data_IF_654588208865
#
_entry.id   IF_654588208865
#
_cell.length_a   1.000
_cell.length_b   1.000
_cell.length_c   1.000
_cell.angle_alpha   90.00
_cell.angle_beta   90.00
_cell.angle_gamma   90.00
#
_symmetry.space_group_name_H-M   'P 1'
#
loop_
_entity.id
_entity.type
_entity.pdbx_description
1 polymer ?
#
# COMPACT_ATOMS: atom_id res chain seq x y z
N UNK A 1 6.79 -30.89 -5.46
CA UNK A 1 5.98 -29.22 -6.37
C UNK A 1 5.62 -28.63 -4.84
N UNK A 2 4.89 -28.90 -3.57
CA UNK A 2 5.10 -27.67 -2.67
C UNK A 2 6.15 -28.00 -2.39
N UNK A 3 7.40 -28.87 -1.92
CA UNK A 3 8.29 -28.73 -1.15
C UNK A 3 9.44 -28.25 -2.06
N UNK A 4 9.29 -27.98 -3.42
CA UNK A 4 10.28 -27.23 -4.07
C UNK A 4 10.17 -26.09 -4.07
N UNK A 5 8.83 -25.25 -3.81
CA UNK A 5 8.61 -23.81 -3.53
C UNK A 5 9.45 -23.62 -2.20
N UNK A 6 8.75 -24.51 -1.33
CA UNK A 6 9.71 -24.49 0.38
C UNK A 6 11.11 -24.76 0.42
N UNK A 7 11.83 -25.27 -0.66
CA UNK A 7 13.25 -25.28 -0.73
C UNK A 7 14.28 -24.01 -1.24
N UNK A 8 13.37 -23.24 -1.76
CA UNK A 8 14.26 -22.09 -2.45
C UNK A 8 14.29 -21.10 -1.34
N UNK A 9 15.64 -20.66 -1.04
CA UNK A 9 15.40 -19.95 0.23
C UNK A 9 15.12 -18.11 0.10
N UNK A 10 15.01 -18.14 -1.35
CA UNK A 10 14.60 -16.55 -1.98
C UNK A 10 12.92 -16.70 -2.13
N UNK A 11 12.80 -17.67 -2.72
CA UNK A 11 10.91 -17.93 -2.74
C UNK A 11 10.03 -17.93 -1.02
N UNK A 12 10.99 -18.30 -0.54
CA UNK A 12 10.68 -18.04 0.77
C UNK A 12 10.85 -17.15 1.43
N UNK A 13 11.52 -16.25 1.00
CA UNK A 13 11.86 -14.87 1.80
C UNK A 13 10.34 -13.73 1.05
N UNK A 14 10.46 -13.97 -0.30
CA UNK A 14 9.59 -13.13 -1.36
C UNK A 14 8.23 -13.65 -0.64
N UNK A 15 7.44 -14.81 -0.23
CA UNK A 15 6.14 -15.04 0.07
C UNK A 15 6.07 -14.71 1.71
N UNK A 16 6.93 -14.84 2.54
CA UNK A 16 6.95 -14.22 3.43
C UNK A 16 6.62 -12.43 4.03
N UNK A 17 7.34 -11.59 2.87
CA UNK A 17 7.15 -10.81 2.81
C UNK A 17 6.17 -10.33 1.87
N UNK A 18 5.72 -11.19 1.19
CA UNK A 18 4.15 -10.84 0.29
C UNK A 18 2.78 -11.01 1.02
N UNK A 19 2.93 -11.96 1.98
CA UNK A 19 1.91 -12.37 3.49
C UNK A 19 2.10 -11.06 4.48
N UNK A 20 3.24 -10.78 4.94
CA UNK A 20 3.66 -9.87 5.98
C UNK A 20 2.98 -8.33 5.27
N UNK A 21 3.41 -7.66 4.32
CA UNK A 21 2.88 -7.08 3.68
C UNK A 21 0.90 -6.95 2.91
N UNK A 22 0.47 -8.54 2.62
CA UNK A 22 -1.16 -8.29 2.54
C UNK A 22 -1.55 -8.42 4.30
N UNK A 23 -1.18 -9.03 5.43
CA UNK A 23 -1.38 -8.29 6.55
C UNK A 23 -1.12 -6.74 6.58
N UNK A 24 -0.20 -5.89 6.90
CA UNK A 24 -0.19 -4.70 7.21
C UNK A 24 -0.91 -3.42 6.02
N UNK A 25 -0.63 -3.40 4.89
CA UNK A 25 -1.22 -2.79 3.90
C UNK A 25 -3.02 -2.77 4.31
N UNK A 26 -3.51 -3.58 3.90
CA UNK A 26 -5.48 -3.41 4.20
C UNK A 26 -5.56 -2.85 5.74
N UNK A 27 -4.34 -3.03 6.56
CA UNK A 27 -4.95 -2.20 8.01
C UNK A 27 -5.01 -0.58 7.71
N UNK A 28 -3.50 -0.01 7.02
CA UNK A 28 -3.65 0.91 7.02
C UNK A 28 -4.65 1.69 5.75
N UNK A 29 -5.19 0.79 4.73
CA UNK A 29 -5.69 1.09 3.76
C UNK A 29 -7.14 1.38 3.87
N UNK A 30 -7.89 0.89 5.50
CA UNK A 30 -9.08 0.65 6.21
C UNK A 30 -8.96 2.21 6.69
N UNK A 31 -8.44 2.81 6.59
CA UNK A 31 -8.39 4.34 7.46
C UNK A 31 -8.17 5.35 6.31
N UNK A 32 -7.48 4.78 5.44
CA UNK A 32 -7.49 6.09 3.98
C UNK A 32 -8.46 5.79 3.22
N UNK A 33 -9.32 4.33 3.23
CA UNK A 33 -10.60 4.21 2.00
C UNK A 33 -11.42 5.23 2.98
N UNK A 34 -12.05 5.10 4.19
CA UNK A 34 -12.47 5.74 4.93
C UNK A 34 -12.94 7.12 5.33
N UNK A 35 -11.60 7.67 4.79
CA UNK A 35 -10.72 9.42 4.93
C UNK A 35 -11.27 9.96 3.61
N UNK A 36 -12.11 8.46 2.02
CA UNK A 36 -11.85 9.01 1.04
C UNK A 36 -10.67 9.54 0.10
N UNK A 37 -9.34 8.86 0.85
CA UNK A 37 -8.19 9.44 0.63
C UNK A 37 -7.65 7.56 0.35
N UNK A 38 -8.50 7.55 -0.91
CA UNK A 38 -8.17 5.99 -1.28
C UNK A 38 -6.55 6.11 -1.70
N UNK A 39 -6.37 7.16 -2.81
CA UNK A 39 -5.41 7.27 -3.95
C UNK A 39 -4.02 8.01 -2.98
N UNK A 40 -4.61 7.94 -1.66
CA UNK A 40 -2.80 8.67 -1.39
C UNK A 40 -1.91 7.46 -1.02
N UNK A 41 -2.18 5.92 -1.09
CA UNK A 41 -0.90 5.12 -1.40
C UNK A 41 -0.37 5.31 -2.33
N UNK A 42 -0.84 5.04 -3.61
CA UNK A 42 -0.28 5.37 -4.83
C UNK A 42 0.02 6.66 -5.36
N UNK A 43 -0.40 7.90 -4.67
CA UNK A 43 0.35 8.96 -4.67
C UNK A 43 1.60 8.99 -3.77
N UNK A 44 1.96 8.64 -2.43
CA UNK A 44 3.31 8.32 -1.88
C UNK A 44 4.01 7.50 -2.64
N UNK A 45 3.15 6.62 -2.94
CA UNK A 45 4.67 5.44 -4.28
C UNK A 45 5.06 5.83 -5.46
N UNK A 46 4.49 6.97 -5.63
CA UNK A 46 5.20 8.02 -6.49
C UNK A 46 6.21 8.74 -6.40
N UNK A 47 5.92 9.48 -4.95
CA UNK A 47 7.10 10.60 -4.46
C UNK A 47 7.83 9.50 -3.70
N UNK A 48 7.55 7.91 -3.59
CA UNK A 48 9.02 7.21 -3.03
C UNK A 48 9.83 7.04 -4.16
N UNK A 49 9.43 6.75 -5.09
CA UNK A 49 10.29 6.91 -6.28
C UNK A 49 11.32 7.94 -6.35
N UNK A 50 10.98 8.99 -6.48
CA UNK A 50 11.69 10.12 -6.46
C UNK A 50 12.90 9.96 -5.36
N UNK A 51 11.95 9.62 -4.37
CA UNK A 51 13.13 9.52 -3.07
C UNK A 51 14.47 8.05 -3.49
N UNK A 52 13.85 7.14 -3.85
CA UNK A 52 14.35 6.43 -4.49
C UNK A 52 16.03 7.14 -5.72
N UNK A 53 15.19 7.46 -6.53
CA UNK A 53 16.27 8.00 -7.55
C UNK A 53 17.11 9.70 -6.88
N UNK A 54 16.65 9.73 -5.65
CA UNK A 54 17.67 11.03 -4.92
C UNK A 54 18.67 9.94 -3.93
N UNK A 55 18.06 9.16 -3.65
CA UNK A 55 18.93 8.01 -3.01
C UNK A 55 20.08 7.68 -3.66
N UNK A 56 19.77 7.10 -4.78
CA UNK A 56 20.84 6.60 -5.75
C UNK A 56 21.83 7.80 -6.22
N UNK A 57 21.13 9.13 -6.68
CA UNK A 57 22.15 10.06 -7.09
C UNK A 57 23.13 10.37 -5.52
N UNK A 58 22.33 10.76 -4.73
CA UNK A 58 23.42 10.82 -3.49
C UNK A 58 24.38 9.53 -3.28
N UNK A 59 24.04 8.55 -3.43
CA UNK A 59 24.76 7.07 -3.63
C UNK A 59 25.75 6.87 -4.53
N UNK A 60 26.02 7.72 -5.37
CA UNK A 60 26.59 7.37 -6.62
C UNK A 60 27.84 8.93 -6.43
N UNK A 61 27.20 9.84 -6.00
CA UNK A 61 28.58 10.80 -5.49
C UNK A 61 29.00 10.96 -4.49
N UNK A 62 28.70 10.09 -3.34
CA UNK A 62 29.09 10.22 -2.13
C UNK A 62 30.10 9.59 -1.93
N UNK A 63 29.50 7.62 -1.87
CA UNK A 63 30.43 6.35 -1.87
C UNK A 63 30.61 5.62 -3.11
N UNK A 64 30.02 5.51 -4.29
CA UNK A 64 29.76 4.72 -5.77
C UNK A 64 28.90 3.60 -5.44
N UNK A 65 27.93 3.74 -3.96
CA UNK A 65 27.25 2.70 -3.78
C UNK A 65 25.68 3.17 -4.42
N UNK A 66 25.00 3.19 -5.12
CA UNK A 66 23.78 4.36 -5.46
C UNK A 66 22.61 3.20 -4.80
N UNK A 67 23.07 1.81 -4.83
CA UNK A 67 21.68 1.03 -4.35
C UNK A 67 21.56 0.85 -2.29
N UNK A 68 22.57 1.40 -2.10
CA UNK A 68 22.26 1.39 -0.71
C UNK A 68 21.54 2.43 0.13
N UNK A 69 21.52 3.59 -0.70
CA UNK A 69 21.16 5.05 -0.29
C UNK A 69 19.42 4.97 -0.51
N UNK A 70 18.95 3.90 -1.89
CA UNK A 70 17.54 3.88 -2.23
C UNK A 70 16.52 3.60 -1.47
N UNK A 71 16.52 2.85 -0.73
CA UNK A 71 15.30 2.64 0.32
C UNK A 71 15.30 3.98 1.69
N UNK A 72 16.58 4.27 2.20
CA UNK A 72 16.47 5.20 2.76
C UNK A 72 16.20 6.55 2.21
N UNK A 73 16.53 6.67 1.26
CA UNK A 73 15.87 7.57 -0.02
C UNK A 73 14.45 7.70 0.15
N UNK A 74 13.49 6.86 -0.65
CA UNK A 74 12.79 6.57 -0.16
C UNK A 74 11.81 6.58 0.90
N UNK A 75 12.28 6.33 2.24
CA UNK A 75 11.66 6.76 3.13
C UNK A 75 11.44 8.02 3.64
N UNK A 76 12.33 8.60 3.32
CA UNK A 76 12.68 10.24 3.81
C UNK A 76 11.82 11.00 2.75
N UNK A 77 11.32 10.45 1.67
CA UNK A 77 10.75 11.34 0.67
C UNK A 77 9.17 10.81 1.18
N UNK A 78 9.20 9.14 1.06
CA UNK A 78 7.78 9.28 1.04
C UNK A 78 7.38 9.53 2.61
N UNK A 79 7.81 9.95 3.61
CA UNK A 79 7.10 10.82 4.73
C UNK A 79 7.08 12.32 4.70
N UNK A 80 8.49 12.53 3.96
CA UNK A 80 7.98 14.42 3.55
C UNK A 80 6.49 14.35 2.50
N UNK A 81 6.69 13.60 1.40
CA UNK A 81 5.57 13.82 0.63
C UNK A 81 4.33 13.51 1.79
N UNK A 82 4.32 12.45 2.54
CA UNK A 82 2.96 12.51 3.33
C UNK A 82 2.46 13.45 4.42
N UNK A 83 3.56 13.92 4.70
CA UNK A 83 3.29 15.48 5.55
C UNK A 83 3.03 16.68 4.86
N UNK A 84 3.82 16.85 3.63
CA UNK A 84 3.34 17.83 2.96
C UNK A 84 1.51 17.61 2.30
N UNK A 85 1.40 16.70 1.71
CA UNK A 85 -0.60 16.53 1.66
C UNK A 85 -1.35 16.32 2.88
N UNK A 86 -0.56 16.36 4.11
CA UNK A 86 -1.69 16.21 5.17
C UNK A 86 -1.52 17.72 5.63
N UNK A 87 -0.56 18.63 5.39
CA UNK A 87 -0.37 19.88 5.74
C UNK A 87 -1.23 20.52 4.57
N UNK A 88 -0.88 20.31 3.43
CA UNK A 88 -1.62 21.08 2.37
C UNK A 88 -3.38 20.93 2.23
N UNK A 89 -3.69 19.95 2.68
CA UNK A 89 -5.52 19.57 3.53
C UNK A 89 -5.75 20.32 4.55
N UNK A 90 -5.00 20.23 5.35
CA UNK A 90 -5.21 20.96 7.10
C UNK A 90 -5.18 22.31 6.61
N UNK A 91 -4.24 22.89 5.75
CA UNK A 91 -4.36 24.63 5.90
C UNK A 91 -5.76 24.81 4.50
N UNK A 92 -6.32 23.81 4.42
CA UNK A 92 -7.39 24.31 2.92
C UNK A 92 -6.86 24.51 1.85
N UNK A 93 -5.69 24.75 1.64
CA UNK A 93 -5.19 25.17 0.39
C UNK A 93 -5.62 24.95 -1.15
N UNK A 94 -5.78 23.74 -0.90
CA UNK A 94 -6.96 22.67 -2.23
C UNK A 94 -7.22 21.95 -1.84
N UNK A 95 -8.12 21.02 -3.03
CA UNK A 95 -8.90 19.63 -2.59
C UNK A 95 -7.66 18.56 -2.22
N UNK A 96 -8.48 17.66 -1.15
CA UNK A 96 -7.44 16.61 -1.24
C UNK A 96 -7.33 15.52 -2.65
N UNK A 97 -8.03 15.38 -3.32
CA UNK A 97 -7.72 15.12 -4.29
C UNK A 97 -6.82 15.96 -5.74
N UNK A 98 -7.44 17.36 -5.75
CA UNK A 98 -6.12 18.16 -6.64
C UNK A 98 -4.63 17.86 -5.56
N UNK A 99 -4.29 17.80 -4.32
CA UNK A 99 -2.96 17.45 -3.63
C UNK A 99 -2.62 16.53 -3.68
N UNK A 100 -3.31 15.23 -3.96
CA UNK A 100 -2.55 14.29 -4.41
C UNK A 100 -2.63 13.88 -5.72
N UNK A 101 -3.20 14.43 -6.92
CA UNK A 101 -2.96 14.77 -8.35
C UNK A 101 -1.63 15.16 -8.10
N UNK A 102 -1.55 16.22 -7.70
CA UNK A 102 -0.24 17.36 -7.95
C UNK A 102 0.88 16.47 -7.69
N UNK A 103 1.21 15.83 -6.45
CA UNK A 103 1.88 14.98 -5.58
C UNK A 103 2.40 13.52 -6.58
N UNK A 104 1.24 12.72 -7.38
CA UNK A 104 1.22 11.78 -7.68
C UNK A 104 2.01 12.00 -9.46
N UNK A 105 1.77 13.12 -10.15
CA UNK A 105 2.23 13.24 -11.40
C UNK A 105 3.71 13.91 -10.92
N UNK A 106 3.97 15.06 -10.28
CA UNK A 106 5.68 15.71 -10.01
C UNK A 106 6.45 14.61 -9.14
N UNK A 107 5.64 12.84 -8.56
CA UNK A 107 6.60 11.84 -8.24
C UNK A 107 7.18 11.51 -9.47
N UNK A 108 5.84 11.67 -10.27
CA UNK A 108 6.43 10.46 -11.46
C UNK A 108 7.56 11.12 -12.48
N UNK A 109 7.03 12.69 -12.66
CA UNK A 109 8.14 13.44 -13.30
C UNK A 109 9.56 13.39 -12.59
N UNK A 110 9.73 14.18 -11.67
CA UNK A 110 10.71 13.63 -10.82
C UNK A 110 11.18 12.92 -10.73
N UNK A 111 10.60 11.60 -10.01
CA UNK A 111 11.36 10.41 -9.98
C UNK A 111 12.09 9.89 -11.38
N UNK A 112 11.55 9.89 -12.43
CA UNK A 112 11.61 9.60 -13.86
C UNK A 112 12.95 10.70 -14.42
N UNK A 113 12.86 11.67 -14.52
CA UNK A 113 14.01 12.72 -14.35
C UNK A 113 15.09 12.55 -13.81
N UNK A 114 15.30 12.22 -12.40
CA UNK A 114 16.47 12.12 -11.27
C UNK A 114 17.10 10.61 -11.74
N UNK A 115 16.34 9.74 -12.08
CA UNK A 115 16.88 8.32 -12.24
C UNK A 115 17.87 8.52 -13.51
N UNK A 116 16.87 9.55 -14.61
CA UNK A 116 17.78 9.66 -15.53
C UNK A 116 19.04 10.48 -15.76
N UNK A 117 19.11 11.26 -14.81
CA UNK A 117 20.63 11.83 -14.22
C UNK A 117 20.94 11.26 -14.12
N UNK A 118 20.84 10.86 -12.80
CA UNK A 118 21.61 9.08 -12.51
C UNK A 118 22.52 8.09 -13.13
N UNK A 119 21.93 8.15 -14.11
CA UNK A 119 22.50 7.20 -15.03
C UNK A 119 21.55 5.83 -15.22
N UNK A 120 20.24 5.52 -14.64
CA UNK A 120 19.82 4.53 -14.57
C UNK A 120 19.40 4.35 -15.64
N UNK A 121 18.37 3.35 -15.83
CA UNK A 121 17.50 2.69 -17.32
C UNK A 121 16.09 2.62 -16.74
N UNK A 122 15.49 2.28 -17.83
CA UNK A 122 14.19 1.88 -17.74
C UNK A 122 14.16 0.60 -16.83
N UNK A 123 14.83 -0.08 -17.03
CA UNK A 123 14.91 -1.61 -16.33
C UNK A 123 14.76 -1.30 -14.74
N UNK A 124 15.60 -0.22 -14.05
CA UNK A 124 15.82 0.10 -12.51
C UNK A 124 14.21 0.08 -12.42
N UNK A 125 13.35 0.88 -12.88
CA UNK A 125 11.79 1.97 -12.82
C UNK A 125 11.35 0.90 -13.10
N UNK A 126 11.37 -0.33 -13.95
CA UNK A 126 10.39 -1.34 -13.90
C UNK A 126 10.52 -2.20 -12.37
N UNK A 127 11.69 -2.38 -12.12
CA UNK A 127 11.69 -2.96 -11.22
C UNK A 127 10.98 -2.35 -9.75
N UNK A 128 11.40 -0.96 -9.29
CA UNK A 128 10.52 -0.65 -8.62
C UNK A 128 9.12 -0.62 -8.36
N UNK A 129 8.03 -0.58 -9.89
CA UNK A 129 6.86 -0.19 -10.21
C UNK A 129 6.37 -1.63 -10.13
N UNK A 130 6.77 -3.13 -10.60
CA UNK A 130 6.61 -3.77 -10.29
C UNK A 130 6.72 -5.08 -9.28
N UNK A 131 8.28 -4.42 -8.74
CA UNK A 131 8.66 -5.98 -7.68
C UNK A 131 9.47 -6.68 -8.38
N UNK A 132 10.25 -7.17 -7.80
CA UNK A 132 10.98 -8.48 -8.03
C UNK A 132 11.32 -9.27 -7.05
N UNK A 133 11.13 -10.57 -7.29
CA UNK A 133 10.94 -11.75 -5.95
C UNK A 133 12.26 -12.69 -6.00
N UNK A 134 13.19 -11.97 -7.23
CA UNK A 134 15.01 -12.37 -6.80
C UNK A 134 15.76 -11.70 -6.36
N UNK A 135 15.22 -10.21 -6.10
CA UNK A 135 16.37 -9.49 -4.85
C UNK A 135 15.68 -9.18 -3.74
N UNK A 136 15.21 -10.38 -3.00
CA UNK A 136 14.87 -10.11 -1.62
C UNK A 136 15.61 -10.39 -1.00
N UNK A 137 16.54 -9.42 0.43
CA UNK A 137 17.18 -9.51 0.70
C UNK A 137 17.11 -9.98 2.18
N UNK A 138 17.58 -10.63 3.02
CA UNK A 138 16.98 -10.94 4.70
C UNK A 138 16.83 -9.96 5.58
N UNK A 139 17.80 -8.92 4.88
CA UNK A 139 17.44 -7.49 5.47
C UNK A 139 16.23 -6.96 5.28
N UNK A 140 15.64 -6.95 3.82
CA UNK A 140 14.09 -6.68 3.32
C UNK A 140 13.26 -7.10 4.07
N UNK A 141 13.53 -8.41 4.69
CA UNK A 141 12.42 -9.32 5.30
C UNK A 141 12.57 -8.69 6.79
N UNK A 142 13.13 -8.57 7.53
CA UNK A 142 13.44 -7.78 8.93
C UNK A 142 12.72 -6.51 8.57
N UNK A 143 12.92 -5.86 8.03
CA UNK A 143 12.70 -3.80 7.85
C UNK A 143 10.77 -4.09 7.63
N UNK A 144 10.50 -5.58 6.65
CA UNK A 144 9.13 -5.95 6.58
C UNK A 144 8.67 -6.54 8.35
N UNK A 145 9.19 -7.50 8.32
CA UNK A 145 8.51 -7.81 10.27
C UNK A 145 8.36 -6.14 10.63
N UNK A 146 9.39 -5.90 10.85
CA UNK A 146 9.46 -5.04 11.81
C UNK A 146 8.21 -3.63 11.29
N UNK A 147 8.29 -3.54 10.34
CA UNK A 147 7.04 -2.34 9.59
C UNK A 147 5.92 -3.21 10.30
N UNK A 148 5.32 -4.43 9.48
CA UNK A 148 4.50 -4.96 10.06
C UNK A 148 3.61 -5.40 11.48
N UNK A 149 4.58 -5.39 12.58
CA UNK A 149 4.51 -5.26 13.95
C UNK A 149 4.21 -3.69 14.27
N UNK A 150 4.73 -2.77 13.79
CA UNK A 150 4.19 -1.08 13.87
C UNK A 150 3.07 -1.04 13.56
N UNK A 151 2.49 -1.75 12.07
CA UNK A 151 1.50 -1.35 11.65
C UNK A 151 0.06 -1.69 12.04
N UNK A 152 0.61 -3.17 12.36
CA UNK A 152 -0.42 -3.99 13.37
C UNK A 152 -0.41 -3.22 14.71
N UNK A 153 0.55 -2.90 15.36
CA UNK A 153 0.17 -2.60 16.76
C UNK A 153 -0.50 -0.97 16.61
N UNK A 154 0.07 -0.25 16.27
CA UNK A 154 -0.88 0.94 15.73
C UNK A 154 -2.14 0.99 15.35
N UNK A 155 -2.30 0.30 13.80
CA UNK A 155 -3.80 0.55 13.11
C UNK A 155 -4.38 -0.47 14.36
N UNK A 156 -4.24 -1.46 14.80
CA UNK A 156 -5.40 -2.45 15.74
C UNK A 156 -5.41 -2.00 16.97
N UNK A 157 -4.26 -1.40 17.40
CA UNK A 157 -4.41 -1.34 19.42
C UNK A 157 -4.40 0.63 19.43
N UNK A 158 -4.66 1.27 18.33
CA UNK A 158 -5.26 2.61 18.10
C UNK A 158 -6.42 2.37 17.64
N UNK A 159 -7.79 1.01 17.13
CA UNK A 159 -8.28 1.51 15.94
C UNK A 159 -9.53 2.56 16.44
N UNK A 160 -9.74 2.32 17.84
CA UNK A 160 -10.84 3.39 18.17
C UNK A 160 -10.87 4.79 17.81
N UNK A 161 -9.76 5.42 18.49
CA UNK A 161 -9.62 6.96 17.80
C UNK A 161 -9.25 7.36 16.74
N UNK A 162 -8.28 6.47 15.74
CA UNK A 162 -8.26 6.72 14.29
C UNK A 162 -9.47 6.21 13.93
N UNK A 163 -10.19 4.94 14.19
CA UNK A 163 -11.76 5.61 13.49
C UNK A 163 -12.62 6.51 14.34
N UNK A 164 -12.65 7.16 14.91
CA UNK A 164 -13.36 8.03 15.31
C UNK A 164 -12.58 9.35 14.46
N UNK A 165 -11.59 9.46 14.68
CA UNK A 165 -11.20 10.56 13.54
C UNK A 165 -11.25 10.61 12.00
N UNK A 166 -11.16 9.32 11.33
CA UNK A 166 -11.16 8.89 9.95
C UNK A 166 -13.03 9.31 9.39
N UNK A 167 -13.70 8.78 10.62
CA UNK A 167 -15.12 8.84 10.36
C UNK A 167 -15.90 10.18 10.44
N UNK A 168 -15.41 10.92 11.44
CA UNK A 168 -15.48 12.13 11.70
C UNK A 168 -14.72 13.25 12.63
N UNK A 169 -14.34 13.83 11.90
CA UNK A 169 -13.21 15.03 12.59
C UNK A 169 -13.64 15.69 13.47
N UNK A 170 -15.04 16.23 13.03
CA UNK A 170 -15.51 16.90 13.87
C UNK A 170 -15.75 16.88 15.68
N UNK A 171 -16.62 15.45 15.63
CA UNK A 171 -16.71 14.43 16.51
C UNK A 171 -15.78 13.91 17.49
N UNK A 172 -14.65 13.87 16.67
CA UNK A 172 -13.19 13.73 17.44
C UNK A 172 -12.48 14.85 17.94
N UNK A 173 -12.89 15.86 17.59
CA UNK A 173 -11.88 16.92 18.09
C UNK A 173 -12.54 17.33 19.50
N UNK A 174 -14.52 17.67 19.35
CA UNK A 174 -15.30 17.49 20.19
C UNK A 174 -14.86 16.61 21.50
N UNK A 175 -14.71 15.19 21.25
CA UNK A 175 -14.15 14.37 22.49
C UNK A 175 -12.83 14.63 22.96
N UNK A 176 -12.22 15.52 22.26
CA UNK A 176 -10.76 16.18 23.01
C UNK A 176 -9.86 15.09 22.08
N UNK A 177 -9.90 14.21 21.30
CA UNK A 177 -8.42 14.26 20.35
C UNK A 177 -7.89 14.49 19.46
N UNK A 178 -6.95 14.14 19.34
CA UNK A 178 -5.83 15.21 18.64
C UNK A 178 -5.88 14.84 17.36
N UNK A 179 -6.95 15.24 16.49
CA UNK A 179 -7.04 14.90 15.17
C UNK A 179 -5.97 15.18 13.95
N UNK A 180 -5.21 16.39 13.96
CA UNK A 180 -3.94 16.56 14.01
C UNK A 180 -2.95 15.21 13.70
N UNK A 181 -2.74 14.88 14.94
CA UNK A 181 -2.07 14.17 15.25
C UNK A 181 -1.85 12.56 14.84
N UNK A 182 -3.75 12.01 14.57
CA UNK A 182 -4.03 10.71 14.09
C UNK A 182 -3.72 10.72 12.85
N UNK A 183 -4.11 12.23 11.95
CA UNK A 183 -3.69 11.95 10.92
C UNK A 183 -2.53 12.04 10.10
N UNK A 184 -1.69 12.79 11.23
CA UNK A 184 0.01 12.33 10.52
C UNK A 184 0.35 11.00 11.06
N UNK A 185 -0.25 10.75 11.90
CA UNK A 185 -0.05 9.31 12.22
C UNK A 185 -0.55 8.18 10.88
N UNK A 186 -1.33 8.17 10.42
CA UNK A 186 -2.24 7.44 9.55
C UNK A 186 -1.33 7.64 7.95
N UNK A 187 -1.01 9.16 7.72
CA UNK A 187 0.22 9.43 6.49
C UNK A 187 1.12 8.73 6.92
N UNK A 188 2.28 8.86 8.13
CA UNK A 188 3.18 8.32 8.35
C UNK A 188 2.95 6.58 8.00
N UNK A 189 2.49 6.14 8.64
CA UNK A 189 2.17 4.67 8.77
C UNK A 189 1.68 4.28 6.99
N UNK A 190 0.85 5.15 6.35
CA UNK A 190 1.07 5.10 4.93
C UNK A 190 2.30 4.95 4.20
N UNK A 191 2.87 6.37 4.32
CA UNK A 191 4.23 6.02 3.62
C UNK A 191 5.21 5.21 3.94
N UNK A 192 5.68 4.94 5.22
CA UNK A 192 6.24 3.42 6.17
C UNK A 192 6.21 2.54 5.05
N UNK A 193 4.66 2.31 5.11
CA UNK A 193 4.05 0.52 4.52
C UNK A 193 4.73 0.25 2.90
N UNK A 194 4.27 1.98 1.91
CA UNK A 194 4.61 2.18 0.76
C UNK A 194 6.06 1.66 0.61
N UNK A 195 6.67 2.79 1.25
CA UNK A 195 8.42 3.27 0.95
C UNK A 195 9.32 1.70 1.23
N UNK A 196 8.80 0.80 2.53
CA UNK A 196 9.32 -0.83 2.54
C UNK A 196 8.87 -1.46 1.46
N UNK A 197 7.27 -1.33 1.53
CA UNK A 197 7.22 -2.61 0.53
C UNK A 197 7.18 -2.57 -0.82
N UNK A 198 7.41 -1.05 -1.36
CA UNK A 198 7.65 -1.28 -2.86
C UNK A 198 9.12 -2.25 -2.96
N UNK A 199 10.24 -1.99 -2.84
CA UNK A 199 10.89 -2.94 -3.26
C UNK A 199 11.05 -4.27 -3.53
N UNK A 200 10.08 -5.11 -2.70
CA UNK A 200 9.43 -6.31 -2.79
C UNK A 200 8.60 -6.82 -3.56
N UNK A 201 7.80 -5.77 -3.72
CA UNK A 201 6.41 -6.11 -3.75
C UNK A 201 6.26 -5.24 -4.89
N UNK A 202 6.85 -4.01 -5.16
CA UNK A 202 6.27 -2.97 -6.39
C UNK A 202 4.94 -1.95 -5.93
N UNK A 203 5.52 -0.97 -6.70
CA UNK A 203 4.72 0.37 -5.77
C UNK A 203 2.77 0.26 -6.39
N UNK A 204 2.88 -0.43 -7.21
CA UNK A 204 1.36 -0.55 -8.12
C UNK A 204 0.80 -1.96 -6.99
N UNK A 205 1.15 -3.18 -6.52
CA UNK A 205 0.71 -3.78 -5.56
C UNK A 205 0.42 -3.57 -4.57
N UNK A 206 1.68 -2.50 -4.17
CA UNK A 206 0.96 -1.77 -2.45
C UNK A 206 -0.29 -1.17 -2.38
N UNK A 207 -0.36 -0.44 -3.23
CA UNK A 207 -1.53 0.80 -3.55
C UNK A 207 -2.71 -0.20 -3.86
N UNK A 208 -2.50 -1.38 -4.80
CA UNK A 208 -3.51 -2.37 -5.18
C UNK A 208 -3.72 -3.00 -3.73
N UNK A 209 -3.21 -3.66 -3.10
CA UNK A 209 -3.15 -4.22 -1.37
C UNK A 209 -3.53 -3.72 -0.59
N UNK A 210 -3.60 -2.22 -0.21
CA UNK A 210 -4.24 -1.30 0.11
C UNK A 210 -5.69 -0.97 0.59
N UNK A 211 -6.07 -1.07 -1.09
CA UNK A 211 -7.80 -0.34 -1.53
C UNK A 211 -8.13 -1.42 -1.64
N UNK A 212 -8.38 -2.48 -2.56
CA UNK A 212 -8.90 -3.54 -3.52
C UNK A 212 -9.50 -4.85 -2.45
N UNK A 213 -8.49 -4.93 -1.06
CA UNK A 213 -9.15 -6.32 -0.39
C UNK A 213 -10.47 -5.46 0.99
N UNK A 214 -9.79 -3.92 0.95
CA UNK A 214 -10.75 -3.17 2.15
C UNK A 214 -11.85 -3.16 1.40
N UNK A 215 -12.24 -2.32 -0.17
CA UNK A 215 -13.19 -2.21 -0.67
C UNK A 215 -13.91 -4.08 -1.18
N UNK A 216 -13.31 -4.88 -1.49
CA UNK A 216 -14.15 -6.10 -1.34
C UNK A 216 -14.58 -6.49 0.26
N UNK A 217 -13.77 -6.49 1.29
CA UNK A 217 -14.55 -6.60 2.61
C UNK A 217 -15.57 -5.45 2.91
N UNK A 218 -15.67 -4.51 2.50
CA UNK A 218 -16.88 -3.20 2.92
C UNK A 218 -17.92 -3.53 1.98
N UNK A 219 -18.04 -4.18 0.95
CA UNK A 219 -19.50 -4.80 0.50
C UNK A 219 -20.03 -5.77 1.00
N UNK A 220 -19.52 -6.87 2.05
CA UNK A 220 -20.08 -7.83 2.65
C UNK A 220 -20.02 -7.42 4.66
N UNK A 221 -18.96 -7.33 5.10
CA UNK A 221 -18.82 -6.29 5.88
C UNK A 221 -19.54 -5.05 6.73
N UNK A 222 -20.20 -4.92 7.60
CA UNK A 222 -20.94 -3.53 7.93
C UNK A 222 -19.98 -3.36 9.67
N UNK A 223 -18.74 -3.32 9.96
CA UNK A 223 -18.08 -2.90 10.78
C UNK A 223 -16.39 -3.18 10.31
N UNK A 224 -15.92 -1.93 10.82
CA UNK A 224 -14.33 -1.71 10.95
C UNK A 224 -13.53 -3.11 10.97
N UNK A 225 -13.57 -3.40 12.36
CA UNK A 225 -13.18 -4.33 12.95
C UNK A 225 -13.56 -5.73 12.10
N UNK A 226 -14.72 -6.42 11.16
CA UNK A 226 -14.99 -7.18 10.73
C UNK A 226 -14.19 -6.72 8.88
N UNK A 227 -14.20 -5.80 8.61
CA UNK A 227 -13.67 -5.20 7.32
C UNK A 227 -11.99 -5.43 7.29
N UNK A 228 -11.18 -4.96 8.12
CA UNK A 228 -10.02 -5.49 8.74
C UNK A 228 -9.77 -6.73 8.72
N UNK A 229 -10.54 -7.61 9.05
CA UNK A 229 -9.71 -8.95 9.28
C UNK A 229 -10.45 -9.41 8.34
N UNK A 230 -11.56 -9.38 7.32
CA UNK A 230 -11.23 -9.73 5.67
C UNK A 230 -10.62 -9.43 4.97
N UNK A 231 -10.42 -8.04 4.77
CA UNK A 231 -9.11 -7.12 4.26
C UNK A 231 -7.99 -8.07 4.58
N UNK A 232 -7.32 -8.11 5.42
CA UNK A 232 -6.32 -8.96 5.53
C UNK A 232 -6.28 -10.23 5.06
N UNK A 233 -7.20 -11.19 5.40
CA UNK A 233 -7.45 -12.59 4.57
C UNK A 233 -7.02 -12.39 3.26
N UNK A 234 -8.16 -11.36 2.89
CA UNK A 234 -7.65 -11.57 0.91
C UNK A 234 -6.54 -10.83 0.57
N UNK A 235 -5.86 -10.21 1.06
CA UNK A 235 -4.92 -9.70 1.17
C UNK A 235 -3.43 -10.88 1.27
N UNK A 236 -3.37 -11.34 2.23
CA UNK A 236 -2.66 -12.86 1.98
C UNK A 236 -3.14 -13.94 1.34
N UNK A 237 -4.55 -13.82 1.19
CA UNK A 237 -4.57 -15.33 0.05
C UNK A 237 -3.97 -14.81 -0.85
N UNK A 238 -4.31 -13.58 -1.74
CA UNK A 238 -4.11 -12.92 -2.97
C UNK A 238 -2.57 -13.00 -3.19
N UNK A 239 -1.87 -12.61 -1.88
CA UNK A 239 -0.53 -12.80 -2.00
C UNK A 239 0.12 -14.49 -2.45
N UNK A 240 -0.67 -15.32 -1.88
CA UNK A 240 -0.26 -16.63 -1.26
C UNK A 240 -0.53 -16.99 -2.92
N UNK A 241 -1.45 -16.88 -3.71
CA UNK A 241 -2.35 -17.73 -4.73
C UNK A 241 -1.24 -16.62 -5.78
N UNK A 242 -1.26 -15.51 -6.02
CA UNK A 242 0.05 -14.33 -7.06
C UNK A 242 1.16 -15.39 -6.77
N UNK A 243 1.70 -15.17 -5.95
CA UNK A 243 3.16 -15.67 -5.78
C UNK A 243 3.41 -17.15 -6.18
N UNK A 244 2.61 -18.24 -6.40
CA UNK A 244 2.54 -19.41 -6.75
C UNK A 244 2.22 -19.61 -7.99
N UNK A 245 0.75 -18.70 -8.43
CA UNK A 245 1.05 -18.55 -10.16
C UNK A 245 1.96 -18.35 -10.31
N UNK A 246 2.52 -17.22 -10.20
CA UNK A 246 3.71 -16.76 -11.39
C UNK A 246 5.14 -17.84 -10.94
N UNK A 247 4.63 -18.78 -10.56
CA UNK A 247 6.09 -19.78 -10.53
C UNK A 247 5.94 -20.91 -12.29
N UNK A 248 4.75 -20.76 -12.89
CA UNK A 248 4.05 -21.21 -13.19
C UNK A 248 3.97 -20.28 -14.81
N UNK A 249 3.86 -19.35 -14.68
CA UNK A 249 3.51 -18.16 -15.82
C UNK A 249 4.89 -17.15 -15.94
N UNK A 250 5.53 -17.10 -16.54
CA UNK A 250 6.46 -15.54 -16.90
C UNK A 250 5.76 -14.30 -16.74
N UNK A 251 5.23 -13.76 -15.73
CA UNK A 251 4.20 -12.85 -15.60
C UNK A 251 5.18 -12.21 -13.95
N UNK A 252 5.29 -10.48 -13.84
CA UNK A 252 5.26 -10.18 -12.52
C UNK A 252 4.26 -10.46 -11.87
N UNK A 253 5.31 -10.77 -10.67
CA UNK A 253 4.11 -11.21 -9.03
C UNK A 253 3.40 -10.26 -8.75
N UNK A 254 3.83 -8.75 -8.70
CA UNK A 254 3.04 -7.54 -8.43
C UNK A 254 1.71 -7.62 -9.42
N UNK A 255 2.06 -7.63 -10.59
CA UNK A 255 0.71 -7.64 -11.47
C UNK A 255 -0.53 -8.93 -11.46
N UNK A 256 0.05 -10.28 -10.86
CA UNK A 256 -0.61 -11.01 -11.04
C UNK A 256 -1.25 -11.14 -9.71
N UNK A 257 -0.75 -10.64 -8.53
CA UNK A 257 -1.66 -10.80 -7.46
C UNK A 257 -2.67 -9.48 -7.39
N UNK A 258 -2.59 -8.26 -8.18
CA UNK A 258 -3.64 -7.12 -8.51
C UNK A 258 -4.53 -7.74 -9.25
N UNK A 259 -4.18 -8.44 -10.17
CA UNK A 259 -5.36 -8.99 -10.96
C UNK A 259 -6.19 -9.77 -10.22
N UNK A 260 -5.86 -10.77 -9.26
CA UNK A 260 -5.95 -11.51 -8.29
C UNK A 260 -7.03 -10.70 -7.48
N UNK A 261 -6.71 -9.74 -6.73
CA UNK A 261 -7.57 -8.90 -6.22
C UNK A 261 -8.38 -8.54 -6.95
N UNK A 262 -8.63 -7.51 -8.18
CA UNK A 262 -9.57 -7.05 -8.58
C UNK A 262 -10.59 -7.91 -9.01
N UNK A 263 -10.25 -9.51 -9.92
CA UNK A 263 -11.06 -10.13 -10.47
C UNK A 263 -12.34 -10.66 -9.03
N UNK A 264 -11.20 -10.44 -7.83
CA UNK A 264 -12.40 -10.59 -6.41
C UNK A 264 -12.85 -9.84 -6.00
N UNK A 265 -12.51 -8.70 -6.18
CA UNK A 265 -13.97 -8.02 -5.86
C UNK A 265 -14.88 -7.60 -7.17
N UNK A 266 -14.33 -8.00 -8.25
CA UNK A 266 -15.66 -8.13 -9.43
C UNK A 266 -16.51 -9.04 -8.82
N UNK A 267 -16.22 -10.42 -8.85
CA UNK A 267 -16.69 -11.20 -8.39
C UNK A 267 -17.62 -10.93 -7.30
N UNK A 268 -17.42 -10.35 -6.38
CA UNK A 268 -18.44 -10.02 -4.93
C UNK A 268 -19.04 -9.30 -5.24
N UNK A 269 -18.80 -7.97 -5.76
CA UNK A 269 -19.31 -6.74 -6.37
C UNK A 269 -20.43 -7.55 -6.90
N UNK A 270 -20.49 -8.23 -7.73
CA UNK A 270 -21.38 -8.84 -8.87
C UNK A 270 -22.37 -9.88 -7.88
N UNK A 271 -22.15 -10.72 -7.12
CA UNK A 271 -22.77 -11.28 -6.07
C UNK A 271 -23.53 -10.87 -5.77
N UNK A 272 -23.18 -9.65 -4.63
CA UNK A 272 -23.85 -8.74 -3.62
C UNK A 272 -24.70 -7.97 -4.08
N UNK A 273 -24.70 -7.35 -5.52
CA UNK A 273 -25.85 -6.86 -6.45
C UNK A 273 -26.79 -7.45 -6.55
N UNK A 274 -26.41 -9.22 -7.15
CA UNK A 274 -27.55 -9.65 -7.28
C UNK A 274 -28.36 -10.81 -6.08
N UNK A 275 -28.20 -10.40 -5.11
CA UNK A 275 -28.59 -10.72 -3.73
C UNK A 275 -29.23 -9.58 -3.23
N UNK A 276 -28.98 -8.44 -3.47
CA UNK A 276 -29.76 -6.91 -3.07
C UNK A 276 -30.78 -6.96 -4.27
N UNK A 277 -30.86 -7.17 -5.61
CA UNK A 277 -31.44 -7.21 -6.71
C UNK A 277 -33.29 -8.51 -6.14
N UNK A 278 -32.85 -9.17 -5.83
CA UNK A 278 -33.28 -10.53 -5.42
C UNK A 278 -34.64 -9.90 -4.21
N UNK A 279 -33.46 -9.56 -3.21
CA UNK A 279 -34.47 -9.12 -1.80
C UNK A 279 -35.15 -7.61 -1.92
N UNK A 280 -35.18 -6.84 -2.90
CA UNK A 280 -36.14 -6.20 -3.40
C UNK A 280 -37.43 -6.12 -3.92
N UNK A 281 -37.02 -7.80 -4.96
CA UNK A 281 -37.99 -8.42 -5.60
C UNK A 281 -39.24 -8.74 -5.06
N UNK A 282 -38.75 -9.64 -3.68
CA UNK A 282 -39.57 -10.23 -2.68
C UNK A 282 -40.25 -9.30 -2.26
N UNK A 283 -39.70 -8.40 -1.06
CA UNK A 283 -40.44 -6.88 -0.74
C UNK A 283 -41.98 -6.11 -1.68
N UNK A 284 -40.94 -6.04 -2.93
CA UNK A 284 -42.62 -5.48 -4.00
C UNK A 284 -43.36 -7.18 -4.30
N UNK A 285 -43.79 -7.96 -4.07
CA UNK A 285 -44.25 -8.98 -4.38
C UNK A 285 -45.32 -9.56 -2.51
N UNK A 286 -44.73 -8.71 -1.74
CA UNK A 286 -46.05 -8.84 -0.33
C UNK A 286 -46.58 -7.75 -0.24
#
# INVERSE_FOLDING_TARGET
MIADILSSPLMMRSLLVAVLVGLAAPVVGSYLVQRGMALMGDGIGHVALTGVALGWLTGTWLHGQPERFAVPGALVIAVLGALIIEWVRSAGITSGDTALAILFYGGIACGVLLISLAGGTTANLNYYLFGSVTTVTGQDVWYTVALTVVILAVGIGLRGPLFSVTNDEDFARASGLSVRAFNILIAVTAALTVAVSMRVVGILLVSAMMIVPVATAQLVCSSLAHTQRLAMGLGCGAALVGLVITRYVSASPGAMIAVILIAGYAAVAMVSTLVRRNHRRVHERV
#
